data_IF_354503335694
#
_entry.id   IF_354503335694
#
_cell.length_a   1.000
_cell.length_b   1.000
_cell.length_c   1.000
_cell.angle_alpha   90.00
_cell.angle_beta   90.00
_cell.angle_gamma   90.00
#
_symmetry.space_group_name_H-M   'P 1'
#
loop_
_entity.id
_entity.type
_entity.pdbx_description
1 polymer ?
#
# COMPACT_ATOMS: atom_id res chain seq x y z
N UNK A 1 32.46 -20.63 -10.99
CA UNK A 1 31.88 -20.37 -12.54
C UNK A 1 30.82 -21.62 -12.44
N UNK A 2 31.63 -23.22 -13.01
CA UNK A 2 30.93 -24.11 -13.09
C UNK A 2 30.11 -24.68 -12.18
N UNK A 3 29.88 -24.41 -11.36
CA UNK A 3 29.07 -24.33 -9.82
C UNK A 3 27.91 -23.51 -10.93
N UNK A 4 27.70 -22.34 -10.93
CA UNK A 4 26.83 -21.36 -11.37
C UNK A 4 26.19 -21.69 -12.84
N UNK A 5 26.82 -22.01 -13.66
CA UNK A 5 26.63 -22.83 -14.92
C UNK A 5 25.54 -23.69 -14.75
N UNK A 6 26.09 -24.95 -13.81
CA UNK A 6 25.33 -26.67 -13.72
C UNK A 6 23.97 -26.12 -12.98
N UNK A 7 23.71 -25.11 -12.23
CA UNK A 7 22.55 -24.36 -10.90
C UNK A 7 21.56 -24.03 -12.91
N UNK A 8 22.46 -22.85 -13.70
CA UNK A 8 21.80 -22.32 -14.99
C UNK A 8 21.16 -23.36 -15.65
N UNK A 9 21.97 -24.50 -15.75
CA UNK A 9 21.33 -25.73 -16.92
C UNK A 9 20.41 -26.64 -16.24
N UNK A 10 20.72 -27.16 -15.02
CA UNK A 10 19.44 -27.18 -14.09
C UNK A 10 18.41 -26.47 -13.77
N UNK A 11 18.14 -24.99 -13.61
CA UNK A 11 16.59 -24.57 -13.73
C UNK A 11 15.88 -24.46 -15.61
N UNK A 12 17.47 -24.17 -16.43
CA UNK A 12 16.65 -24.15 -17.96
C UNK A 12 15.88 -25.80 -17.99
N UNK A 13 16.88 -27.35 -17.66
CA UNK A 13 15.74 -28.30 -18.14
C UNK A 13 14.79 -28.87 -17.31
N UNK A 14 14.25 -27.47 -16.32
CA UNK A 14 13.38 -28.23 -15.18
C UNK A 14 12.23 -27.17 -15.39
N UNK A 15 12.02 -26.26 -16.16
CA UNK A 15 10.73 -25.48 -16.63
C UNK A 15 10.41 -26.33 -17.71
N UNK A 16 11.06 -27.39 -18.61
CA UNK A 16 10.43 -27.86 -19.96
C UNK A 16 9.19 -28.63 -19.13
N UNK A 17 8.53 -29.20 -18.58
CA UNK A 17 7.87 -29.70 -17.81
C UNK A 17 6.50 -29.45 -16.95
N UNK A 18 5.64 -29.29 -17.43
CA UNK A 18 4.42 -28.81 -17.12
C UNK A 18 3.74 -28.40 -15.31
N UNK A 19 4.78 -28.91 -14.33
CA UNK A 19 4.74 -29.41 -12.94
C UNK A 19 5.47 -29.47 -11.82
N UNK A 20 6.65 -28.20 -12.62
CA UNK A 20 7.26 -27.84 -11.67
C UNK A 20 7.00 -26.80 -10.62
N UNK A 21 6.59 -26.75 -9.33
CA UNK A 21 7.07 -25.70 -8.39
C UNK A 21 8.09 -25.36 -7.16
N UNK A 22 8.96 -24.12 -7.56
CA UNK A 22 10.29 -23.56 -6.85
C UNK A 22 9.75 -23.39 -5.39
N UNK A 23 10.22 -24.16 -4.57
CA UNK A 23 9.81 -23.18 -3.17
C UNK A 23 10.65 -22.73 -1.89
N UNK A 24 10.52 -21.47 -2.64
CA UNK A 24 12.30 -20.66 -1.35
C UNK A 24 11.96 -20.98 -0.17
N UNK A 25 12.49 -20.93 0.59
CA UNK A 25 12.75 -20.82 2.17
C UNK A 25 13.09 -19.70 2.97
N UNK A 26 13.60 -18.50 2.17
CA UNK A 26 13.97 -17.35 2.68
C UNK A 26 13.45 -15.87 1.56
N UNK A 27 13.08 -15.28 2.01
CA UNK A 27 13.45 -13.56 1.03
C UNK A 27 14.54 -13.79 -0.15
N UNK A 28 15.50 -13.77 0.37
CA UNK A 28 16.60 -14.01 -0.64
C UNK A 28 16.56 -14.94 -1.48
N UNK A 29 16.24 -16.62 -1.09
CA UNK A 29 15.79 -17.25 -2.43
C UNK A 29 15.24 -16.69 -3.44
N UNK A 30 14.27 -16.27 -2.74
CA UNK A 30 13.24 -16.15 -3.56
C UNK A 30 13.26 -14.57 -4.25
N UNK A 31 13.84 -13.80 -3.93
CA UNK A 31 13.81 -12.71 -4.72
C UNK A 31 15.19 -12.93 -5.45
N UNK A 32 16.11 -13.74 -5.65
CA UNK A 32 16.95 -14.52 -6.83
C UNK A 32 15.67 -14.98 -7.93
N UNK A 33 15.36 -16.00 -7.25
CA UNK A 33 14.40 -16.69 -8.18
C UNK A 33 13.28 -15.17 -9.26
N UNK A 34 12.66 -14.50 -8.56
CA UNK A 34 12.36 -13.42 -9.20
C UNK A 34 13.01 -12.78 -10.59
N UNK A 35 14.59 -12.40 -9.54
CA UNK A 35 15.28 -11.61 -10.42
C UNK A 35 15.85 -12.51 -11.62
N UNK A 36 15.76 -13.99 -11.42
CA UNK A 36 16.41 -14.69 -12.59
C UNK A 36 15.40 -14.68 -13.96
N UNK A 37 13.82 -14.85 -13.40
CA UNK A 37 12.37 -14.94 -14.30
C UNK A 37 12.69 -13.93 -15.07
N UNK A 38 12.70 -12.63 -14.11
CA UNK A 38 12.39 -11.10 -14.90
C UNK A 38 13.54 -11.25 -16.17
N UNK A 39 14.59 -11.53 -15.81
CA UNK A 39 15.91 -11.07 -16.39
C UNK A 39 15.83 -12.05 -18.18
N UNK A 40 15.04 -13.71 -17.59
CA UNK A 40 14.96 -14.03 -18.92
C UNK A 40 13.83 -14.00 -19.54
N UNK A 41 12.75 -13.63 -19.31
CA UNK A 41 11.13 -13.83 -19.46
C UNK A 41 10.53 -12.35 -19.67
N UNK A 42 11.20 -11.29 -18.87
CA UNK A 42 10.97 -9.84 -18.75
C UNK A 42 9.61 -9.80 -17.98
N UNK A 43 9.04 -8.38 -17.71
CA UNK A 43 8.53 -7.92 -16.60
C UNK A 43 7.18 -8.18 -16.22
N UNK A 44 6.46 -8.89 -17.37
CA UNK A 44 5.58 -9.53 -17.74
C UNK A 44 5.51 -10.88 -17.20
N UNK A 45 6.43 -11.53 -16.84
CA UNK A 45 6.56 -13.07 -16.75
C UNK A 45 5.13 -13.62 -15.67
N UNK A 46 5.07 -14.75 -16.02
CA UNK A 46 4.12 -15.95 -14.54
C UNK A 46 5.43 -16.13 -13.53
N UNK A 47 5.22 -15.82 -12.50
CA UNK A 47 5.49 -16.16 -11.21
C UNK A 47 5.07 -17.47 -10.32
N UNK A 48 3.66 -17.47 -10.55
CA UNK A 48 3.15 -18.54 -10.31
C UNK A 48 3.76 -19.99 -9.77
N UNK A 49 4.26 -20.60 -10.31
CA UNK A 49 5.41 -21.32 -10.40
C UNK A 49 6.12 -21.66 -8.90
N UNK A 50 6.15 -20.48 -8.17
CA UNK A 50 6.86 -20.13 -6.73
C UNK A 50 5.80 -20.69 -5.82
N UNK A 51 6.29 -21.88 -5.11
CA UNK A 51 5.41 -22.09 -3.94
C UNK A 51 5.89 -20.65 -2.52
N UNK A 52 5.05 -19.91 -2.43
CA UNK A 52 6.12 -18.85 -1.30
C UNK A 52 5.05 -19.06 0.23
N UNK A 53 4.37 -20.34 0.58
CA UNK A 53 3.72 -20.83 1.44
C UNK A 53 4.93 -20.74 2.98
N UNK A 54 6.29 -20.31 1.88
CA UNK A 54 7.03 -20.59 3.55
C UNK A 54 7.34 -19.01 4.21
N UNK A 55 7.09 -18.50 2.93
CA UNK A 55 8.20 -16.81 3.06
C UNK A 55 7.20 -15.92 4.05
N UNK A 56 7.39 -15.39 5.18
CA UNK A 56 7.03 -14.56 6.29
C UNK A 56 7.59 -13.20 5.69
N UNK A 57 8.58 -12.75 4.98
CA UNK A 57 8.36 -11.31 4.52
C UNK A 57 8.62 -11.39 3.39
N UNK A 58 7.70 -10.41 2.60
CA UNK A 58 7.74 -9.74 1.68
C UNK A 58 8.22 -8.58 0.96
N UNK A 59 8.74 -8.09 2.22
CA UNK A 59 9.18 -6.57 1.95
C UNK A 59 9.83 -6.12 0.91
N UNK A 60 9.39 -5.05 0.34
CA UNK A 60 10.78 -4.74 -0.91
C UNK A 60 11.43 -5.72 -1.91
N UNK A 61 10.67 -6.82 -2.42
CA UNK A 61 10.86 -7.95 -3.22
C UNK A 61 11.28 -7.44 -4.84
N UNK A 62 9.98 -6.46 -4.82
CA UNK A 62 10.33 -5.89 -5.98
C UNK A 62 10.82 -3.89 -6.76
N UNK A 63 11.47 -3.57 -5.47
CA UNK A 63 11.67 -2.53 -5.09
C UNK A 63 13.43 -2.63 -5.66
N UNK A 64 13.93 -2.51 -7.13
CA UNK A 64 14.47 -1.96 -7.42
C UNK A 64 14.71 -1.48 -9.09
N UNK A 65 15.46 -0.55 -9.66
CA UNK A 65 15.34 0.11 -10.68
C UNK A 65 14.61 -0.56 -12.15
N UNK A 66 15.16 -2.09 -12.03
CA UNK A 66 15.25 -2.88 -13.18
C UNK A 66 14.00 -3.32 -13.00
N UNK A 67 13.02 -3.15 -11.82
CA UNK A 67 11.83 -3.56 -11.65
C UNK A 67 10.73 -2.93 -11.90
N UNK A 68 10.87 -1.26 -12.15
CA UNK A 68 10.49 -0.30 -12.06
C UNK A 68 9.02 -0.88 -12.89
N UNK A 69 8.99 -1.22 -13.87
CA UNK A 69 7.97 -2.10 -14.87
C UNK A 69 7.49 -3.03 -14.87
N UNK A 70 7.76 -3.58 -13.77
CA UNK A 70 7.47 -5.08 -13.26
C UNK A 70 5.38 -4.98 -13.13
N UNK A 71 4.93 -6.32 -13.67
CA UNK A 71 3.64 -6.20 -14.32
C UNK A 71 3.24 -7.69 -14.31
N UNK A 72 4.12 -8.77 -13.50
CA UNK A 72 3.93 -9.86 -13.95
C UNK A 72 3.06 -10.29 -13.19
N UNK A 73 2.38 -11.95 -13.60
CA UNK A 73 1.28 -12.77 -12.85
C UNK A 73 1.93 -13.63 -11.58
N UNK A 74 1.29 -13.24 -10.39
CA UNK A 74 1.73 -13.49 -8.96
C UNK A 74 0.52 -13.83 -8.60
N UNK A 75 -1.19 -14.09 -8.74
CA UNK A 75 -2.05 -14.19 -8.48
C UNK A 75 -2.27 -15.58 -7.53
N UNK A 76 -1.61 -16.66 -7.65
CA UNK A 76 -1.75 -17.58 -7.02
C UNK A 76 -1.18 -17.95 -5.83
N UNK A 77 0.19 -16.87 -5.58
CA UNK A 77 0.95 -16.60 -4.45
C UNK A 77 0.48 -16.98 -3.24
N UNK A 78 0.97 -18.23 -2.65
CA UNK A 78 0.05 -18.07 -1.03
C UNK A 78 0.66 -17.31 0.16
N UNK A 79 0.22 -16.42 0.56
CA UNK A 79 0.57 -15.21 1.52
C UNK A 79 0.24 -15.68 2.68
N UNK A 80 -0.61 -16.55 3.37
CA UNK A 80 -1.22 -17.42 4.13
C UNK A 80 -0.01 -17.16 5.60
N UNK A 81 1.09 -17.10 5.34
CA UNK A 81 2.08 -17.02 6.37
C UNK A 81 2.86 -15.71 6.61
N UNK A 82 2.67 -14.35 5.47
CA UNK A 82 3.20 -13.17 5.09
C UNK A 82 2.86 -12.16 6.34
N UNK A 83 3.67 -11.80 6.99
CA UNK A 83 3.59 -11.07 7.80
C UNK A 83 4.30 -9.17 7.85
N UNK A 84 4.98 -9.19 6.69
CA UNK A 84 5.34 -7.60 6.29
C UNK A 84 5.16 -7.47 5.03
N UNK A 85 5.15 -6.46 4.35
CA UNK A 85 4.89 -6.03 3.08
C UNK A 85 5.10 -5.07 2.74
N UNK A 86 6.01 -4.56 3.32
CA UNK A 86 6.20 -3.19 3.11
C UNK A 86 7.21 -3.22 1.94
N UNK A 87 6.98 -1.90 1.38
CA UNK A 87 7.55 -1.67 0.17
C UNK A 87 7.65 -2.56 -0.93
N UNK A 88 6.82 -3.64 -0.85
CA UNK A 88 6.27 -4.62 -1.67
C UNK A 88 6.53 -4.62 -3.36
N UNK A 89 6.30 -3.60 -3.70
CA UNK A 89 5.93 -2.98 -4.87
C UNK A 89 6.20 -1.78 -4.96
N UNK A 90 7.39 -1.05 -3.85
CA UNK A 90 7.51 0.11 -3.96
C UNK A 90 8.33 0.73 -5.20
N UNK A 91 7.61 1.52 -6.13
CA UNK A 91 8.22 2.26 -7.83
C UNK A 91 8.14 0.82 -8.77
N UNK A 92 7.13 0.22 -8.79
CA UNK A 92 6.71 -0.59 -9.90
C UNK A 92 5.35 0.14 -10.73
N UNK A 93 5.67 1.18 -11.05
CA UNK A 93 5.24 2.21 -12.07
C UNK A 93 3.46 1.66 -13.13
N UNK A 94 4.11 0.34 -13.36
CA UNK A 94 3.23 -0.41 -14.10
C UNK A 94 2.43 -0.90 -13.89
N UNK A 95 2.53 -1.69 -12.45
CA UNK A 95 2.20 -3.18 -11.62
C UNK A 95 0.23 -2.92 -11.55
N UNK A 96 -0.36 -3.72 -11.90
CA UNK A 96 -1.76 -3.73 -11.78
C UNK A 96 -2.04 -4.82 -12.14
N UNK A 97 -1.22 -6.12 -11.63
CA UNK A 97 -1.57 -7.52 -11.58
C UNK A 97 -2.67 -7.82 -10.30
N UNK A 98 -3.64 -8.28 -10.47
CA UNK A 98 -5.14 -9.27 -9.74
C UNK A 98 -4.40 -9.71 -8.29
N UNK A 99 -4.39 -9.09 -7.47
CA UNK A 99 -3.82 -9.55 -5.53
C UNK A 99 -4.96 -9.90 -4.62
N UNK A 100 -6.07 -9.34 -5.36
CA UNK A 100 -7.39 -9.74 -4.75
C UNK A 100 -7.86 -10.96 -3.92
N UNK A 101 -7.11 -11.92 -4.10
CA UNK A 101 -7.44 -13.09 -3.63
C UNK A 101 -6.25 -13.54 -2.32
N UNK A 102 -4.93 -12.83 -2.48
CA UNK A 102 -4.36 -12.98 -1.28
C UNK A 102 -4.60 -12.99 0.34
N UNK A 103 -4.07 -13.87 1.13
CA UNK A 103 -4.83 -13.94 2.41
C UNK A 103 -3.80 -12.66 3.49
N UNK A 104 -4.27 -11.89 3.61
CA UNK A 104 -3.38 -11.14 4.31
C UNK A 104 -3.71 -10.99 6.02
N UNK A 105 -4.49 -11.89 6.46
CA UNK A 105 -5.07 -11.97 7.75
C UNK A 105 -3.71 -11.94 8.63
N UNK A 106 -2.59 -12.00 8.36
CA UNK A 106 -1.52 -12.01 9.35
C UNK A 106 -0.59 -10.79 9.58
N UNK A 107 -0.55 -10.30 8.44
CA UNK A 107 -0.14 -9.03 7.69
C UNK A 107 -0.18 -8.18 9.48
N UNK A 108 1.12 -7.45 9.45
CA UNK A 108 1.27 -6.16 10.38
C UNK A 108 1.53 -5.00 10.12
N UNK A 109 2.74 -5.25 8.47
CA UNK A 109 2.93 -3.91 7.99
C UNK A 109 2.90 -3.92 6.60
N UNK A 110 2.15 -2.96 6.06
CA UNK A 110 1.88 -2.52 4.80
C UNK A 110 2.32 -1.22 4.43
N UNK A 111 3.42 -0.31 4.71
CA UNK A 111 3.68 1.03 4.81
C UNK A 111 4.42 0.97 3.78
N UNK A 112 4.11 1.56 2.47
CA UNK A 112 4.72 2.12 1.22
C UNK A 112 4.67 0.27 0.22
N UNK A 113 3.76 -0.12 0.41
CA UNK A 113 3.29 -1.21 -0.43
C UNK A 113 2.86 -0.86 -1.94
N UNK A 114 2.56 -0.10 -2.01
CA UNK A 114 2.06 0.71 -3.27
C UNK A 114 3.03 1.86 -4.10
N UNK A 115 3.80 2.16 -3.18
CA UNK A 115 4.38 3.38 -3.20
C UNK A 115 4.90 3.89 -4.90
N UNK A 116 4.35 4.93 -5.45
CA UNK A 116 4.71 5.20 -6.64
C UNK A 116 3.82 4.29 -7.37
N UNK A 117 3.08 3.39 -7.57
CA UNK A 117 2.41 2.04 -8.39
C UNK A 117 1.54 3.24 -9.13
N UNK A 118 1.91 3.79 -10.02
CA UNK A 118 1.00 4.30 -10.55
C UNK A 118 -0.43 4.22 -11.43
N UNK A 119 0.00 2.81 -12.08
CA UNK A 119 -1.41 2.14 -12.65
C UNK A 119 -1.96 1.33 -11.90
N UNK A 120 -1.57 1.09 -10.48
CA UNK A 120 -2.28 0.03 -9.96
C UNK A 120 -4.29 0.62 -9.73
N UNK A 121 -4.92 -0.08 -9.47
CA UNK A 121 -6.06 -0.16 -9.65
C UNK A 121 -7.66 -1.14 -8.99
N UNK A 122 -6.58 -2.62 -8.44
CA UNK A 122 -7.04 -3.88 -8.07
C UNK A 122 -8.16 -4.04 -7.07
N UNK A 123 -9.02 -4.40 -7.09
CA UNK A 123 -10.06 -4.92 -5.79
C UNK A 123 -9.18 -5.16 -4.77
N UNK A 124 -9.44 -3.99 -3.41
CA UNK A 124 -8.60 -5.05 -2.08
C UNK A 124 -9.94 -5.24 -1.19
N UNK A 125 -10.76 -4.43 -1.26
CA UNK A 125 -11.87 -4.31 -0.20
C UNK A 125 -11.95 -5.74 0.67
N UNK A 126 -11.45 -7.03 -0.20
CA UNK A 126 -12.24 -7.78 0.68
C UNK A 126 -10.94 -8.39 1.44
N UNK A 127 -9.73 -7.61 1.37
CA UNK A 127 -8.35 -8.29 2.34
C UNK A 127 -8.58 -8.27 3.67
N UNK A 128 -8.43 -8.63 4.69
CA UNK A 128 -8.43 -9.06 5.98
C UNK A 128 -7.11 -8.12 6.55
N UNK A 129 -7.03 -6.38 6.75
CA UNK A 129 -6.27 -5.69 7.41
C UNK A 129 -6.42 -5.65 8.56
N UNK A 130 -7.31 -6.65 9.48
CA UNK A 130 -7.48 -6.23 11.14
C UNK A 130 -5.88 -6.03 11.89
N UNK A 131 -4.99 -6.75 11.46
CA UNK A 131 -3.76 -6.99 12.29
C UNK A 131 -2.64 -5.75 11.64
N UNK A 132 -2.85 -5.19 10.54
CA UNK A 132 -2.14 -3.78 10.09
C UNK A 132 -2.04 -3.09 11.12
N UNK A 133 -0.40 -2.90 11.60
CA UNK A 133 -0.16 -1.03 12.75
C UNK A 133 0.03 -0.27 11.39
N UNK A 134 0.74 -0.50 10.41
CA UNK A 134 1.69 0.60 9.90
C UNK A 134 1.07 0.73 8.21
N UNK A 135 0.59 1.41 7.79
CA UNK A 135 -0.02 1.74 6.35
C UNK A 135 0.53 2.72 5.81
N UNK A 136 1.45 3.84 6.75
CA UNK A 136 2.08 4.66 5.82
C UNK A 136 2.55 5.22 4.44
N UNK A 137 2.16 5.52 3.53
CA UNK A 137 2.45 5.94 2.39
C UNK A 137 2.15 4.59 1.31
N UNK A 138 0.87 3.84 2.13
CA UNK A 138 0.55 2.61 0.95
C UNK A 138 0.49 2.95 -0.44
N UNK A 139 -0.56 3.95 -0.54
CA UNK A 139 -1.04 4.18 -2.02
C UNK A 139 -0.05 5.71 -2.77
N UNK A 140 0.95 6.00 -1.70
CA UNK A 140 1.33 7.94 -2.13
C UNK A 140 1.57 7.63 -3.55
N UNK A 141 0.90 8.66 -4.70
CA UNK A 141 1.18 8.62 -5.94
C UNK A 141 0.56 7.65 -6.63
N UNK A 142 -0.09 6.63 -6.47
CA UNK A 142 -0.83 6.00 -6.88
C UNK A 142 -1.91 6.55 -7.70
N UNK A 143 -1.59 7.45 -8.93
CA UNK A 143 -2.69 8.22 -9.46
C UNK A 143 -3.86 7.75 -10.19
N UNK A 144 -4.09 6.18 -10.65
CA UNK A 144 -5.00 5.47 -11.03
C UNK A 144 -5.97 5.01 -9.45
N UNK A 145 -5.62 4.55 -8.89
CA UNK A 145 -6.23 4.13 -7.40
C UNK A 145 -7.76 4.91 -7.34
N UNK A 146 -8.38 3.73 -7.57
CA UNK A 146 -9.73 4.40 -6.95
C UNK A 146 -10.84 3.39 -6.31
N UNK A 147 -10.27 2.51 -5.82
CA UNK A 147 -11.09 1.19 -5.43
C UNK A 147 -11.52 1.28 -3.77
N UNK A 148 -13.20 0.98 -3.54
CA UNK A 148 -13.76 1.13 -2.21
C UNK A 148 -12.39 0.36 -1.00
N UNK A 149 -12.60 0.93 -0.87
CA UNK A 149 -11.79 0.24 0.93
C UNK A 149 -12.76 0.16 2.46
N UNK A 150 -13.62 0.47 2.29
CA UNK A 150 -14.94 0.33 3.59
C UNK A 150 -15.19 -0.42 3.95
N UNK A 151 -14.55 -1.81 3.94
CA UNK A 151 -14.51 -2.63 4.51
C UNK A 151 -13.25 -2.84 5.14
N UNK A 152 -12.29 -2.24 5.36
CA UNK A 152 -11.07 -2.51 5.84
C UNK A 152 -11.32 -1.98 7.48
N UNK A 153 -10.99 -3.08 8.16
CA UNK A 153 -10.88 -2.71 9.85
C UNK A 153 -9.87 -2.71 9.82
N UNK A 154 -9.77 -1.38 10.57
CA UNK A 154 -8.33 -0.55 11.26
C UNK A 154 -8.09 -0.32 12.37
N UNK A 155 -9.21 -1.27 13.48
CA UNK A 155 -8.81 -1.31 14.64
C UNK A 155 -7.49 -1.12 15.35
N UNK A 156 -6.16 -1.97 15.11
CA UNK A 156 -5.00 -2.13 15.32
C UNK A 156 -4.05 -1.22 14.52
N UNK A 157 -4.33 0.14 13.53
CA UNK A 157 -3.83 0.68 12.99
C UNK A 157 -3.35 2.06 13.54
N UNK A 158 -2.25 2.39 13.53
CA UNK A 158 -1.16 3.50 14.52
C UNK A 158 -0.65 4.34 13.71
N UNK A 159 -0.61 4.10 12.33
CA UNK A 159 -0.19 5.26 11.21
C UNK A 159 -0.46 5.28 9.97
N UNK A 160 -1.36 5.96 9.53
CA UNK A 160 -2.30 6.28 7.96
C UNK A 160 -1.29 7.54 7.26
N UNK A 161 -0.28 7.80 7.92
CA UNK A 161 0.06 9.09 6.93
C UNK A 161 0.88 9.24 6.10
N UNK A 162 0.29 10.24 5.21
CA UNK A 162 0.62 9.64 3.88
C UNK A 162 -0.14 8.59 3.06
N UNK A 163 -1.29 8.03 3.11
CA UNK A 163 -1.72 6.85 2.78
C UNK A 163 -2.27 7.00 1.45
N UNK A 164 -2.75 7.84 1.34
CA UNK A 164 -3.45 8.31 -0.49
C UNK A 164 -2.96 9.95 -0.51
N UNK A 165 -1.68 9.99 -0.59
CA UNK A 165 -1.00 11.32 -0.64
C UNK A 165 -0.60 11.20 -2.10
N UNK A 166 -1.21 12.51 -2.82
CA UNK A 166 -0.95 12.83 -3.94
C UNK A 166 -1.97 11.21 -5.08
N UNK A 167 -2.57 10.91 -4.47
CA UNK A 167 -3.57 9.77 -5.13
C UNK A 167 -4.66 10.47 -6.03
N UNK A 168 -4.29 10.66 -6.97
CA UNK A 168 -5.15 11.67 -8.42
C UNK A 168 -6.55 11.70 -8.20
N UNK A 169 -6.68 10.20 -8.43
CA UNK A 169 -8.24 9.97 -8.91
C UNK A 169 -9.03 9.05 -7.64
N UNK A 170 -8.20 9.51 -6.65
CA UNK A 170 -8.58 8.69 -5.17
C UNK A 170 -10.03 9.17 -4.64
N UNK A 171 -11.36 8.79 -4.59
CA UNK A 171 -12.41 9.39 -4.26
C UNK A 171 -13.65 8.31 -3.55
N UNK A 172 -12.75 7.90 -2.40
CA UNK A 172 -14.00 6.42 -1.93
C UNK A 172 -14.49 7.13 -0.92
N UNK A 173 -15.75 6.88 -0.11
CA UNK A 173 -15.98 7.02 1.21
C UNK A 173 -15.00 6.10 2.32
N UNK A 174 -14.18 6.61 3.06
CA UNK A 174 -13.75 6.14 4.17
C UNK A 174 -14.34 6.80 5.75
N UNK A 175 -15.62 7.69 5.72
CA UNK A 175 -15.82 7.96 6.84
C UNK A 175 -16.12 6.87 7.78
N UNK A 176 -16.62 5.59 7.88
CA UNK A 176 -16.73 4.51 8.69
C UNK A 176 -15.49 3.51 8.95
N UNK A 177 -14.27 4.32 9.24
CA UNK A 177 -13.58 3.76 9.18
C UNK A 177 -12.96 3.81 10.39
N UNK A 178 -13.08 3.03 11.52
CA UNK A 178 -12.37 3.46 13.45
C UNK A 178 -11.22 3.66 13.44
N UNK A 179 -10.98 5.20 13.20
CA UNK A 179 -9.69 5.83 13.51
C UNK A 179 -9.17 5.94 15.21
N UNK A 180 -9.77 5.54 16.06
CA UNK A 180 -9.65 5.57 17.73
C UNK A 180 -8.47 5.08 18.02
N UNK A 181 -7.60 4.21 17.43
CA UNK A 181 -6.47 3.96 17.56
C UNK A 181 -5.05 4.49 16.59
N UNK A 182 -5.58 5.20 15.83
CA UNK A 182 -4.73 5.76 14.83
C UNK A 182 -4.08 6.72 15.22
N UNK A 183 -2.73 7.09 15.55
CA UNK A 183 -1.60 8.07 16.17
C UNK A 183 -1.02 9.21 15.33
N UNK A 184 -1.07 8.82 13.77
CA UNK A 184 -0.71 9.53 12.71
C UNK A 184 -1.32 9.75 11.69
N UNK A 185 -1.92 10.87 11.38
CA UNK A 185 -2.54 11.31 10.55
C UNK A 185 -1.89 12.55 9.09
N UNK A 186 -0.57 12.54 9.52
CA UNK A 186 -0.02 13.84 8.60
C UNK A 186 -0.56 13.34 7.06
N UNK A 187 -0.74 14.76 6.45
CA UNK A 187 -1.18 14.05 5.08
C UNK A 187 -1.72 13.05 4.32
N UNK A 188 -2.43 12.67 5.33
CA UNK A 188 -3.29 11.21 4.85
C UNK A 188 -4.36 11.21 3.77
N UNK A 189 -4.76 12.60 2.78
CA UNK A 189 -5.76 12.88 1.77
C UNK A 189 -4.93 14.12 0.95
N UNK A 190 -3.83 14.20 1.64
CA UNK A 190 -2.84 15.81 0.93
C UNK A 190 -3.27 15.07 -0.66
N UNK A 191 -3.60 16.67 -1.51
CA UNK A 191 -3.41 16.80 -2.50
C UNK A 191 -4.25 15.83 -3.37
N UNK A 192 -4.97 14.96 -2.65
CA UNK A 192 -6.66 14.17 -3.24
C UNK A 192 -7.46 15.14 -3.48
N UNK A 193 -7.98 14.88 -4.67
CA UNK A 193 -9.72 15.54 -4.83
C UNK A 193 -10.86 15.25 -3.70
N UNK A 194 -10.95 15.02 -2.89
CA UNK A 194 -11.77 14.21 -1.91
C UNK A 194 -13.10 15.01 -1.71
N UNK A 195 -14.39 14.52 -2.01
CA UNK A 195 -15.59 14.62 -1.74
C UNK A 195 -16.46 14.35 -0.49
N UNK A 196 -16.08 13.42 0.22
CA UNK A 196 -16.94 12.85 1.26
C UNK A 196 -16.34 13.69 2.50
N UNK A 197 -17.38 14.01 3.58
CA UNK A 197 -16.92 14.58 4.92
C UNK A 197 -16.30 13.19 5.84
N UNK A 198 -15.33 13.36 6.78
CA UNK A 198 -14.90 12.83 7.38
C UNK A 198 -15.51 12.53 8.61
N UNK A 199 -16.01 12.69 9.29
CA UNK A 199 -17.50 13.39 10.30
C UNK A 199 -16.91 12.08 11.48
N UNK A 200 -17.09 11.21 11.22
CA UNK A 200 -16.79 9.80 12.30
C UNK A 200 -15.62 9.85 12.70
N UNK A 201 -14.25 9.99 12.01
CA UNK A 201 -12.82 9.96 12.21
C UNK A 201 -12.70 10.43 14.02
N UNK A 202 -12.16 9.93 14.52
CA UNK A 202 -12.15 10.32 15.88
C UNK A 202 -10.31 10.12 16.10
N UNK A 203 -9.98 11.75 16.28
CA UNK A 203 -8.54 12.43 16.55
C UNK A 203 -8.11 12.50 17.63
N UNK A 204 -9.13 12.12 18.96
CA UNK A 204 -8.98 12.83 20.24
C UNK A 204 -7.67 12.18 20.69
N UNK A 205 -7.07 11.43 20.68
CA UNK A 205 -6.03 10.03 21.13
C UNK A 205 -5.03 10.23 20.37
N UNK A 206 -4.91 11.81 19.40
CA UNK A 206 -3.28 11.95 18.66
C UNK A 206 -3.17 13.23 18.87
N UNK A 207 -1.50 13.72 19.13
CA UNK A 207 -0.73 14.52 19.07
C UNK A 207 -1.41 15.73 17.58
N UNK A 208 -1.64 16.55 17.89
CA UNK A 208 -2.05 17.58 16.90
C UNK A 208 -1.21 17.73 15.94
N UNK A 209 0.40 17.74 16.34
CA UNK A 209 1.40 17.60 15.25
C UNK A 209 1.04 16.58 14.24
N UNK A 210 0.70 15.18 14.59
CA UNK A 210 0.43 13.87 14.10
C UNK A 210 -1.29 14.40 13.35
N UNK A 211 -1.81 15.66 13.18
CA UNK A 211 -3.22 15.87 12.60
C UNK A 211 -3.10 17.19 11.15
N UNK A 212 -1.69 16.97 10.91
CA UNK A 212 -1.31 18.21 9.70
C UNK A 212 -1.71 17.57 8.54
N UNK A 213 -2.36 18.48 7.85
CA UNK A 213 -2.12 18.38 6.07
C UNK A 213 -3.55 17.42 5.68
N UNK A 214 -4.73 16.67 6.87
CA UNK A 214 -5.04 15.48 6.57
C UNK A 214 -5.96 15.66 5.10
N UNK A 215 -6.01 16.85 4.85
CA UNK A 215 -7.01 17.03 3.22
C UNK A 215 -6.20 18.42 2.73
N UNK A 216 -6.06 18.63 1.62
CA UNK A 216 -6.01 19.48 0.27
C UNK A 216 -7.05 19.99 0.24
N UNK A 217 -5.57 21.22 -0.36
CA UNK A 217 -6.75 22.66 -1.32
C UNK A 217 -7.60 21.68 -2.47
N UNK A 218 -7.66 20.39 -2.74
CA UNK A 218 -8.11 19.83 -3.85
C UNK A 218 -9.59 18.77 -3.29
N UNK A 219 -9.47 19.07 -1.98
CA UNK A 219 -11.14 18.57 -1.55
C UNK A 219 -11.96 19.31 -1.77
N UNK A 220 -13.20 19.05 -1.65
CA UNK A 220 -15.06 19.58 -1.34
C UNK A 220 -15.02 20.74 -0.49
N UNK A 221 -15.14 22.13 -0.77
CA UNK A 221 -15.59 22.71 0.27
C UNK A 221 -16.35 22.38 1.29
N UNK A 222 -17.41 21.87 0.70
CA UNK A 222 -18.38 21.02 1.18
C UNK A 222 -17.89 20.35 2.64
N UNK A 223 -17.21 19.27 1.90
CA UNK A 223 -16.30 18.15 2.41
C UNK A 223 -15.46 18.66 3.97
N UNK A 224 -14.73 19.45 3.40
CA UNK A 224 -13.66 20.39 4.29
C UNK A 224 -14.68 21.36 5.34
N UNK A 225 -16.16 21.55 4.97
CA UNK A 225 -17.03 22.19 6.10
C UNK A 225 -17.45 21.23 7.18
N UNK A 226 -18.00 20.46 6.50
CA UNK A 226 -18.47 19.37 7.15
C UNK A 226 -17.54 18.67 8.32
N UNK A 227 -16.42 17.97 7.90
CA UNK A 227 -15.40 17.41 8.63
C UNK A 227 -14.92 18.59 9.87
N UNK A 228 -14.85 19.60 9.68
CA UNK A 228 -14.17 20.87 10.31
C UNK A 228 -15.54 20.64 11.65
N UNK A 229 -16.63 21.15 11.48
CA UNK A 229 -17.49 21.26 12.39
C UNK A 229 -17.75 19.88 13.51
N UNK A 230 -17.45 19.08 12.72
CA UNK A 230 -17.85 17.43 13.46
C UNK A 230 -16.23 17.11 14.40
N UNK A 231 -15.19 17.85 13.95
CA UNK A 231 -13.87 18.01 14.98
C UNK A 231 -13.66 19.00 15.91
N UNK A 232 -14.52 19.88 15.56
CA UNK A 232 -14.32 21.31 16.64
C UNK A 232 -14.60 20.56 18.19
N UNK A 233 -15.32 19.69 18.34
CA UNK A 233 -15.67 19.67 19.59
C UNK A 233 -14.13 18.65 20.50
N UNK A 234 -14.09 17.61 19.36
CA UNK A 234 -12.97 16.70 19.67
C UNK A 234 -11.59 17.29 20.37
N UNK A 235 -11.11 19.00 19.48
CA UNK A 235 -10.14 19.60 19.85
C UNK A 235 -10.17 20.81 20.52
N UNK A 236 -11.73 21.36 21.36
CA UNK A 236 -12.16 22.25 22.07
C UNK A 236 -11.32 22.11 23.65
N UNK A 237 -10.50 23.35 23.51
CA UNK A 237 -9.77 23.54 24.56
C UNK A 237 -8.11 22.98 24.36
N UNK A 238 -7.78 21.73 23.70
CA UNK A 238 -6.66 21.66 23.58
C UNK A 238 -5.84 22.24 22.66
N UNK A 239 -6.19 22.49 21.96
CA UNK A 239 -5.42 23.20 20.57
C UNK A 239 -5.82 24.40 19.84
N UNK A 240 -5.72 24.96 18.98
CA UNK A 240 -5.80 26.03 17.53
C UNK A 240 -6.11 25.59 16.73
N UNK A 241 -7.27 25.22 15.96
CA UNK A 241 -8.01 24.70 15.42
C UNK A 241 -7.12 24.55 13.99
N UNK A 242 -6.42 25.97 14.08
CA UNK A 242 -6.13 26.68 12.61
C UNK A 242 -5.14 25.51 12.74
N UNK A 243 -4.27 24.51 13.40
CA UNK A 243 -2.83 24.18 13.46
C UNK A 243 -3.34 22.72 12.58
N UNK A 244 -4.93 22.43 13.08
CA UNK A 244 -4.87 21.11 12.35
C UNK A 244 -5.04 20.77 10.86
N UNK A 245 -5.88 21.98 10.42
CA UNK A 245 -6.06 21.94 8.89
C UNK A 245 -5.20 23.59 8.27
N UNK A 246 -3.97 23.21 8.75
CA UNK A 246 -2.83 24.29 7.90
C UNK A 246 -3.19 23.77 6.06
N UNK A 247 -3.68 24.60 5.53
CA UNK A 247 -3.66 24.33 3.97
C UNK A 247 -2.38 24.52 4.13
N UNK A 248 -1.23 24.00 3.09
CA UNK A 248 0.06 24.92 2.98
C UNK A 248 -0.44 26.16 1.71
N UNK A 249 -0.14 27.38 2.69
CA UNK A 249 -0.16 28.72 1.91
C UNK A 249 1.14 28.70 0.91
N UNK A 250 1.89 28.47 1.05
CA UNK A 250 2.88 28.52 0.14
C UNK A 250 3.63 27.36 -1.39
N UNK A 251 2.81 26.43 -1.84
CA UNK A 251 3.19 25.64 -3.15
C UNK A 251 2.23 26.78 -4.13
N UNK A 252 3.20 27.58 -4.50
CA UNK A 252 3.10 28.34 -6.41
C UNK A 252 3.17 27.22 -6.95
N UNK A 253 1.95 26.77 -8.03
CA UNK A 253 2.04 25.52 -8.62
C UNK A 253 3.52 26.06 -9.77
N UNK A 254 3.82 25.39 -9.91
CA UNK A 254 5.04 25.20 -11.19
C UNK A 254 4.82 23.72 -12.10
#
# INVERSE_FOLDING_TARGET
MLLILIRRLRLKFKYLNESYTVQPKTKEELQQIINETIEREGNECDLNFIDTSKIKDMSMLFWKIDKMDFNGDISKWDTSNVTNMAGLFWGCIRFNGDISKWDTSKVKKMSQMFYECKKFDQPLNDWDVSNVEDFSNMFEMCYAFDQPLNKWNLRNARDISAMFYDCANFNQDLNDWDTSNVKNFVSVLNKVPYTYALTNWDLSGTDPNHCKFIVSRRASPEMVSETKEAWKEQFEGKYKYSDILKFESNFVDR
#
